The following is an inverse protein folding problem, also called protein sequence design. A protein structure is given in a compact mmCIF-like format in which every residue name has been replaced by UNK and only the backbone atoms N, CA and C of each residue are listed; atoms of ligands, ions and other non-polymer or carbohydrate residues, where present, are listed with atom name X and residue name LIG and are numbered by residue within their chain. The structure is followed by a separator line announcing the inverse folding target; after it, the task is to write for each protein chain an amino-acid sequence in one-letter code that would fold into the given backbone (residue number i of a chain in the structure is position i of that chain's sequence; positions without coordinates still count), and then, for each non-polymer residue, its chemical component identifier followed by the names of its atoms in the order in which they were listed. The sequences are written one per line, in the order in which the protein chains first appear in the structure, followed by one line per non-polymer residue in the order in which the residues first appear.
data_IF_412296215407
#
_entry.id   IF_412296215407
#
_cell.length_a   1.000
_cell.length_b   1.000
_cell.length_c   1.000
_cell.angle_alpha   90.00
_cell.angle_beta   90.00
_cell.angle_gamma   90.00
#
_symmetry.space_group_name_H-M   'P 1'
#
loop_
_entity.id
_entity.type
_entity.pdbx_description
1 polymer ?
#
# COMPACT_ATOMS: atom_id res chain seq x y z
N UNK A 1 36.74 2.56 47.81
CA UNK A 1 36.41 2.51 46.47
C UNK A 1 35.89 0.83 45.57
N UNK A 2 34.66 0.72 45.51
CA UNK A 2 34.31 -0.82 44.91
C UNK A 2 34.54 -1.16 44.01
N UNK A 3 35.52 -1.73 43.41
CA UNK A 3 35.97 -2.52 42.30
C UNK A 3 34.72 -3.89 41.99
N UNK A 4 33.71 -3.88 42.86
CA UNK A 4 32.57 -4.28 42.22
C UNK A 4 31.60 -3.63 41.45
N UNK A 5 32.05 -1.90 41.60
CA UNK A 5 30.78 -1.37 40.45
C UNK A 5 31.28 -1.41 39.17
N UNK A 6 32.40 -1.66 39.02
CA UNK A 6 33.03 -1.29 37.24
C UNK A 6 33.18 -2.57 36.37
N UNK A 7 32.72 -3.85 37.11
CA UNK A 7 32.37 -4.73 36.34
C UNK A 7 31.00 -4.91 36.11
N UNK A 8 29.97 -4.76 36.66
CA UNK A 8 28.45 -4.65 36.48
C UNK A 8 28.32 -4.14 35.45
N UNK A 9 28.94 -2.83 35.43
CA UNK A 9 29.29 -1.97 34.09
C UNK A 9 29.55 -2.49 32.78
N UNK A 10 30.56 -3.25 32.43
CA UNK A 10 31.54 -3.42 31.66
C UNK A 10 30.53 -4.74 30.79
N UNK A 11 29.84 -5.54 31.33
CA UNK A 11 28.92 -6.20 30.50
C UNK A 11 27.88 -5.78 29.51
N UNK A 12 27.16 -5.06 30.37
CA UNK A 12 26.21 -4.52 29.28
C UNK A 12 26.29 -3.33 28.75
N UNK A 13 27.54 -2.65 29.00
CA UNK A 13 27.98 -1.56 27.92
C UNK A 13 28.64 -2.40 26.68
N UNK A 14 29.28 -3.88 26.81
CA UNK A 14 29.63 -4.48 25.78
C UNK A 14 28.57 -4.86 24.84
N UNK A 15 27.64 -5.46 25.59
CA UNK A 15 26.11 -5.43 24.81
C UNK A 15 25.81 -4.09 24.07
N UNK A 16 25.28 -2.96 24.73
CA UNK A 16 24.90 -1.74 23.96
C UNK A 16 25.76 -1.54 22.29
N UNK A 17 27.22 -2.05 23.10
CA UNK A 17 28.81 -1.60 21.79
C UNK A 17 28.27 -2.41 20.58
N UNK A 18 28.04 -4.02 20.84
CA UNK A 18 27.86 -4.98 19.81
C UNK A 18 26.62 -4.98 19.52
N UNK A 19 25.38 -4.66 19.94
CA UNK A 19 24.30 -3.90 19.18
C UNK A 19 24.36 -3.07 18.31
N UNK A 20 25.20 -1.80 18.57
CA UNK A 20 25.46 -0.66 18.43
C UNK A 20 26.10 -1.04 16.53
N UNK A 21 27.45 -1.84 16.78
CA UNK A 21 28.09 -2.12 15.87
C UNK A 21 27.38 -3.25 14.82
N UNK A 22 26.15 -4.29 15.40
CA UNK A 22 25.02 -4.99 14.41
C UNK A 22 24.09 -4.58 13.98
N UNK A 23 23.65 -3.32 14.55
CA UNK A 23 22.69 -2.40 14.14
C UNK A 23 23.09 -1.39 13.27
N UNK A 24 24.67 -0.69 13.00
CA UNK A 24 24.77 -0.53 12.26
C UNK A 24 25.04 -0.50 10.59
N UNK A 25 24.06 -0.14 10.17
CA UNK A 25 23.99 -0.73 8.09
C UNK A 25 24.92 -0.28 7.80
N UNK A 26 26.06 -1.23 7.29
CA UNK A 26 27.49 -0.97 6.66
C UNK A 26 26.69 -1.23 5.16
N UNK A 27 25.82 -0.26 4.71
CA UNK A 27 25.42 -0.28 3.47
C UNK A 27 25.78 1.70 3.29
N UNK A 28 27.00 2.01 2.75
CA UNK A 28 27.43 2.77 1.79
C UNK A 28 26.42 1.88 0.98
N UNK A 29 25.21 2.97 0.45
CA UNK A 29 24.80 3.16 -1.03
C UNK A 29 25.59 3.62 -1.73
N UNK A 30 25.82 2.32 -2.58
CA UNK A 30 27.15 2.53 -3.88
C UNK A 30 26.47 2.96 -5.01
N UNK A 31 26.09 4.52 -4.93
CA UNK A 31 25.59 4.95 -6.26
C UNK A 31 25.73 4.26 -7.72
N UNK A 32 26.83 3.30 -7.83
CA UNK A 32 27.05 2.80 -9.00
C UNK A 32 26.45 1.44 -9.41
N UNK A 33 25.52 0.69 -7.91
CA UNK A 33 24.99 -0.21 -8.19
C UNK A 33 23.13 0.61 -8.82
N UNK A 34 23.05 1.41 -8.53
CA UNK A 34 22.11 2.30 -9.10
C UNK A 34 22.08 2.51 -10.31
N UNK A 35 23.32 2.88 -11.13
CA UNK A 35 23.61 3.32 -12.61
C UNK A 35 22.66 2.76 -13.48
N UNK A 36 21.67 3.78 -14.11
CA UNK A 36 21.00 3.17 -15.20
C UNK A 36 22.27 3.46 -16.63
N UNK A 37 23.50 3.56 -16.07
CA UNK A 37 24.20 3.76 -17.72
C UNK A 37 24.69 2.24 -18.12
N UNK A 38 24.26 2.35 -19.32
CA UNK A 38 23.92 0.87 -20.28
C UNK A 38 22.67 0.02 -20.41
N UNK A 39 21.72 0.69 -19.32
CA UNK A 39 20.12 0.20 -19.60
C UNK A 39 19.91 1.02 -21.01
N UNK A 40 20.14 -0.10 -22.35
CA UNK A 40 19.07 0.67 -23.21
C UNK A 40 17.81 -0.07 -23.26
N UNK A 41 16.45 0.89 -22.68
CA UNK A 41 15.59 0.55 -22.88
C UNK A 41 15.44 0.71 -24.54
N UNK A 42 15.10 -0.45 -25.06
CA UNK A 42 14.90 -1.02 -26.65
C UNK A 42 12.99 -0.90 -26.41
N UNK A 43 12.48 0.64 -26.22
CA UNK A 43 11.01 0.74 -26.70
C UNK A 43 10.97 0.49 -28.13
N UNK A 44 10.67 -0.43 -28.50
CA UNK A 44 10.09 -0.65 -30.02
C UNK A 44 8.62 -0.09 -30.41
N UNK A 45 8.77 1.29 -30.43
CA UNK A 45 7.80 2.03 -30.80
C UNK A 45 7.51 1.54 -32.72
N UNK A 46 6.58 1.21 -32.90
CA UNK A 46 6.24 0.38 -34.33
C UNK A 46 6.57 2.27 -34.94
N UNK A 47 7.02 2.44 -36.09
CA UNK A 47 7.42 3.23 -36.82
C UNK A 47 6.03 4.01 -37.63
N UNK A 48 4.73 3.55 -37.14
CA UNK A 48 3.53 4.35 -37.95
C UNK A 48 2.92 5.33 -36.62
N UNK A 49 3.46 5.33 -34.98
CA UNK A 49 3.16 6.45 -34.19
C UNK A 49 4.10 7.84 -34.60
N UNK A 50 4.95 7.52 -35.04
CA UNK A 50 5.65 9.16 -34.95
C UNK A 50 4.95 10.03 -35.99
N UNK A 51 4.09 10.96 -35.68
CA UNK A 51 3.38 11.71 -36.35
C UNK A 51 2.61 12.34 -35.13
N UNK A 52 3.77 14.20 -35.13
CA UNK A 52 3.48 15.38 -34.94
C UNK A 52 3.41 15.43 -33.23
N UNK A 53 4.00 16.26 -32.55
CA UNK A 53 4.50 16.17 -31.08
C UNK A 53 2.51 16.96 -30.63
N UNK A 54 1.87 17.46 -31.22
CA UNK A 54 0.58 17.83 -30.80
C UNK A 54 -0.70 16.09 -30.78
N UNK A 55 -0.54 15.59 -31.41
CA UNK A 55 -1.31 13.70 -31.18
C UNK A 55 -0.13 13.13 -29.99
N UNK A 56 0.96 12.83 -29.63
CA UNK A 56 1.50 12.13 -28.88
C UNK A 56 0.89 12.63 -27.91
N UNK A 57 0.72 13.98 -27.10
CA UNK A 57 0.17 14.30 -25.98
C UNK A 57 -1.67 13.90 -25.90
N UNK A 58 -2.00 13.83 -26.64
CA UNK A 58 -3.63 13.25 -27.16
C UNK A 58 -3.15 11.74 -26.85
N UNK A 59 -2.64 10.91 -27.20
CA UNK A 59 -2.90 9.31 -27.35
C UNK A 59 -2.37 9.28 -25.68
N UNK A 60 -1.12 9.71 -25.33
CA UNK A 60 -0.62 10.23 -23.45
C UNK A 60 -1.54 10.11 -23.14
N UNK A 61 -2.27 11.17 -23.03
CA UNK A 61 -3.37 11.08 -21.83
C UNK A 61 -4.62 10.50 -22.13
N UNK A 62 -4.84 9.63 -23.55
CA UNK A 62 -5.83 8.39 -23.60
C UNK A 62 -5.66 7.18 -23.12
N UNK A 63 -3.91 7.33 -22.88
CA UNK A 63 -3.77 5.51 -22.04
C UNK A 63 -3.21 5.82 -20.84
N UNK A 64 -3.02 7.02 -20.45
CA UNK A 64 -3.03 7.33 -18.80
C UNK A 64 -4.15 6.52 -18.08
N UNK A 65 -4.59 6.08 -17.30
CA UNK A 65 -5.88 5.38 -16.56
C UNK A 65 -5.95 6.41 -15.70
N UNK A 66 -6.91 7.61 -16.22
CA UNK A 66 -7.28 8.65 -15.24
C UNK A 66 -8.19 7.96 -13.93
N UNK A 67 -7.66 7.39 -13.41
CA UNK A 67 -7.79 7.24 -11.91
C UNK A 67 -8.91 7.89 -11.17
N UNK A 68 -10.05 8.59 -11.61
CA UNK A 68 -10.75 9.80 -11.45
C UNK A 68 -11.01 9.74 -10.08
N UNK A 69 -12.11 10.50 -9.77
CA UNK A 69 -12.65 10.73 -8.22
C UNK A 69 -13.99 9.60 -8.80
N UNK A 70 -14.02 8.39 -9.24
CA UNK A 70 -14.30 7.24 -9.51
C UNK A 70 -14.50 6.11 -8.33
N UNK A 71 -15.45 5.58 -7.95
CA UNK A 71 -15.43 4.44 -7.28
C UNK A 71 -13.95 3.09 -7.43
N UNK A 72 -14.20 2.99 -8.85
CA UNK A 72 -13.21 1.95 -9.50
C UNK A 72 -11.88 2.53 -9.68
N UNK A 73 -11.51 4.22 -9.56
CA UNK A 73 -10.29 4.60 -9.58
C UNK A 73 -10.49 4.64 -8.10
N UNK A 74 -10.92 4.62 -6.88
CA UNK A 74 -10.45 4.59 -5.48
C UNK A 74 -9.85 3.00 -5.72
N UNK A 75 -11.17 2.28 -5.75
CA UNK A 75 -10.54 1.22 -5.58
C UNK A 75 -9.34 -0.10 -5.63
N UNK A 76 -8.96 0.73 -6.77
CA UNK A 76 -7.87 0.19 -7.95
C UNK A 76 -6.19 1.03 -7.19
N UNK A 77 -6.99 2.53 -6.76
CA UNK A 77 -5.94 2.96 -6.16
C UNK A 77 -5.13 2.36 -4.25
N UNK A 78 -6.12 1.81 -4.13
CA UNK A 78 -6.06 1.28 -2.63
C UNK A 78 -5.60 -0.42 -2.69
N UNK A 79 -5.88 -0.98 -3.53
CA UNK A 79 -5.40 -2.51 -4.04
C UNK A 79 -4.07 -2.36 -4.91
N UNK A 80 -3.50 -1.07 -5.51
CA UNK A 80 -2.04 -0.93 -5.98
C UNK A 80 -0.91 -0.71 -4.72
N UNK A 81 -1.76 0.06 -3.57
CA UNK A 81 -1.04 -0.06 -2.28
C UNK A 81 -0.82 -0.92 -1.35
N UNK A 82 -2.02 -1.92 -1.60
CA UNK A 82 -2.19 -2.91 -0.75
C UNK A 82 -1.23 -4.30 -1.14
N UNK A 83 -1.70 -4.40 -2.20
CA UNK A 83 -0.84 -6.12 -3.20
C UNK A 83 -0.20 -5.76 -4.29
N UNK A 84 0.07 -4.03 -5.10
CA UNK A 84 0.20 -4.16 -6.55
C UNK A 84 -1.25 -4.49 -7.52
N UNK A 85 -2.18 -4.68 -6.75
CA UNK A 85 -3.27 -5.36 -7.85
C UNK A 85 -3.16 -7.23 -7.98
N UNK A 86 -2.27 -7.66 -6.82
CA UNK A 86 -1.92 -8.96 -6.88
C UNK A 86 -3.37 -9.77 -6.21
N UNK A 87 -4.44 -10.42 -6.90
CA UNK A 87 -5.19 -11.37 -6.15
C UNK A 87 -4.84 -12.40 -5.62
N UNK A 88 -3.69 -12.70 -5.65
CA UNK A 88 -2.98 -14.51 -5.19
C UNK A 88 -1.71 -14.22 -4.40
N UNK A 89 -1.88 -13.27 -4.10
CA UNK A 89 -0.63 -12.61 -2.10
C UNK A 89 -1.13 -12.78 -1.29
N UNK A 90 -0.47 -13.63 -0.76
CA UNK A 90 -0.40 -13.41 1.29
C UNK A 90 0.72 -12.77 1.86
N UNK A 91 0.02 -11.77 2.53
CA UNK A 91 1.68 -10.96 3.28
C UNK A 91 2.10 -12.20 4.52
N UNK A 92 3.26 -11.21 5.29
CA UNK A 92 4.13 -11.92 5.78
C UNK A 92 2.63 -12.06 7.37
N UNK A 93 1.71 -11.11 7.44
CA UNK A 93 0.71 -11.14 8.66
C UNK A 93 -0.01 -11.93 8.18
N UNK A 94 -0.54 -12.45 6.99
CA UNK A 94 -1.82 -13.69 7.14
C UNK A 94 -3.09 -13.07 5.79
N UNK A 95 -2.57 -11.24 6.00
CA UNK A 95 -3.74 -10.71 4.83
C UNK A 95 -3.84 -11.17 3.85
N UNK A 96 -4.75 -11.03 3.08
CA UNK A 96 -5.44 -12.03 1.92
C UNK A 96 -5.67 -11.18 0.81
N UNK A 97 -4.98 -11.11 -0.68
CA UNK A 97 -5.57 -11.23 -2.23
C UNK A 97 -5.58 -9.56 -2.73
N UNK A 98 -6.18 -8.98 -3.73
CA UNK A 98 -6.02 -7.90 -4.09
C UNK A 98 -5.87 -6.51 -2.80
N UNK A 99 -6.97 -6.93 -2.00
CA UNK A 99 -7.76 -5.86 -0.98
C UNK A 99 -6.52 -6.12 0.07
N UNK A 100 -5.93 -7.30 0.33
CA UNK A 100 -5.09 -7.63 1.91
C UNK A 100 -5.81 -7.88 2.95
N UNK A 101 -7.69 -8.81 2.77
CA UNK A 101 -8.33 -8.67 3.65
C UNK A 101 -7.74 -9.45 5.07
N UNK A 102 -7.85 -9.42 6.38
CA UNK A 102 -7.72 -10.11 7.36
C UNK A 102 -8.82 -11.07 7.26
N UNK A 103 -8.66 -12.11 7.75
CA UNK A 103 -9.60 -13.33 8.11
C UNK A 103 -10.80 -13.13 9.00
N UNK A 104 -11.02 -11.90 10.06
CA UNK A 104 -11.96 -11.66 10.88
C UNK A 104 -12.65 -10.80 10.23
N UNK A 105 -12.03 -9.88 9.66
CA UNK A 105 -13.10 -9.04 8.73
C UNK A 105 -14.08 -9.84 7.09
N UNK A 106 -12.94 -10.80 6.82
CA UNK A 106 -13.96 -11.85 5.88
C UNK A 106 -14.86 -12.02 6.76
N UNK A 107 -15.25 -12.45 8.17
CA UNK A 107 -15.55 -13.40 8.70
C UNK A 107 -17.03 -12.45 8.63
N UNK A 108 -16.72 -11.19 9.02
CA UNK A 108 -17.70 -10.18 9.16
C UNK A 108 -19.17 -9.70 8.34
N UNK A 109 -17.73 -10.00 6.72
CA UNK A 109 -18.82 -10.08 5.99
C UNK A 109 -19.47 -11.31 5.00
N UNK A 110 -19.50 -12.22 5.98
CA UNK A 110 -19.83 -13.66 5.77
C UNK A 110 -19.05 -14.47 5.16
N UNK A 111 -17.70 -14.50 4.63
CA UNK A 111 -16.75 -15.17 4.36
C UNK A 111 -16.00 -15.87 4.90
N UNK A 112 -16.37 -17.16 5.53
CA UNK A 112 -15.43 -18.09 6.41
C UNK A 112 -14.68 -19.11 5.22
N UNK A 113 -14.00 -19.12 4.19
CA UNK A 113 -13.39 -20.03 3.56
C UNK A 113 -12.10 -19.12 3.40
N UNK A 114 -11.06 -18.84 3.71
CA UNK A 114 -9.97 -18.27 3.36
C UNK A 114 -9.65 -18.36 1.74
N UNK A 115 -8.91 -19.66 1.57
CA UNK A 115 -8.96 -20.34 0.51
C UNK A 115 -9.71 -20.35 -0.74
N UNK A 116 -11.14 -20.66 -0.60
CA UNK A 116 -11.97 -20.13 -1.71
C UNK A 116 -12.20 -18.58 -2.14
N UNK A 117 -11.73 -17.91 -0.79
CA UNK A 117 -11.70 -16.01 -1.56
C UNK A 117 -10.05 -16.07 -1.96
N UNK A 118 -8.95 -16.21 -1.40
CA UNK A 118 -7.96 -16.52 -2.04
C UNK A 118 -7.80 -16.88 -3.73
N UNK A 119 -8.39 -17.69 -4.19
CA UNK A 119 -8.24 -18.31 -5.30
C UNK A 119 -9.76 -18.17 -6.25
N UNK A 120 -9.96 -17.17 -5.48
CA UNK A 120 -11.06 -16.49 -6.38
C UNK A 120 -11.69 -14.71 -6.68
N UNK A 121 -11.08 -14.11 -7.64
CA UNK A 121 -10.97 -12.61 -7.93
C UNK A 121 -12.07 -12.02 -7.70
N UNK A 122 -13.38 -12.76 -8.56
CA UNK A 122 -14.71 -12.34 -8.35
C UNK A 122 -14.98 -12.24 -6.82
N UNK A 123 -14.71 -13.15 -6.18
CA UNK A 123 -15.49 -12.95 -4.50
C UNK A 123 -14.83 -11.94 -3.74
N UNK A 124 -13.42 -11.25 -4.63
CA UNK A 124 -12.43 -10.84 -4.08
C UNK A 124 -12.83 -9.28 -3.83
N UNK A 125 -13.28 -9.09 -5.48
CA UNK A 125 -14.28 -7.78 -5.75
C UNK A 125 -15.43 -7.62 -5.09
N UNK A 126 -16.34 -8.64 -5.07
CA UNK A 126 -17.23 -8.28 -4.50
C UNK A 126 -17.41 -8.25 -2.97
N UNK A 127 -16.06 -8.87 -1.98
CA UNK A 127 -15.98 -8.36 -0.75
C UNK A 127 -15.44 -7.33 -0.50
N UNK A 128 -14.48 -6.30 -1.22
CA UNK A 128 -14.20 -5.01 -1.68
C UNK A 128 -15.25 -4.07 -1.40
N UNK A 129 -16.28 -4.51 -1.74
CA UNK A 129 -17.70 -3.49 -2.34
C UNK A 129 -18.53 -3.72 -1.15
N UNK A 130 -18.71 -4.82 -0.23
CA UNK A 130 -20.00 -5.22 0.85
C UNK A 130 -19.13 -4.71 1.88
N UNK A 131 -17.25 -4.74 2.07
CA UNK A 131 -17.28 -3.98 3.23
C UNK A 131 -16.75 -2.73 2.98
N UNK A 132 -16.69 -2.04 1.30
CA UNK A 132 -16.71 -0.36 2.24
C UNK A 132 -17.85 0.15 1.96
N UNK A 133 -19.13 -0.49 1.58
CA UNK A 133 -20.59 0.00 1.85
C UNK A 133 -21.28 -0.19 3.31
N UNK A 134 -19.90 -1.48 3.91
CA UNK A 134 -20.62 -1.62 5.53
C UNK A 134 -19.84 -0.49 6.88
N UNK A 135 -18.58 -0.29 5.86
CA UNK A 135 -17.87 0.63 6.41
C UNK A 135 -18.25 2.25 6.55
N UNK A 136 -19.02 2.74 5.13
CA UNK A 136 -19.19 3.73 4.78
C UNK A 136 -21.07 3.71 5.61
N UNK A 137 -21.68 2.85 5.55
CA UNK A 137 -22.73 2.69 6.45
C UNK A 137 -22.58 2.94 8.07
N UNK A 138 -21.10 2.34 9.07
CA UNK A 138 -20.94 2.38 10.07
C UNK A 138 -20.40 4.47 10.09
N UNK A 139 -19.75 4.85 9.45
CA UNK A 139 -19.00 5.68 9.56
C UNK A 139 -19.89 6.65 8.67
N UNK A 140 -21.06 6.75 8.44
CA UNK A 140 -22.01 7.78 8.05
C UNK A 140 -22.22 9.13 8.75
N UNK A 141 -22.40 9.15 10.03
CA UNK A 141 -21.94 10.16 10.64
C UNK A 141 -20.64 10.92 10.76
N UNK A 142 -19.83 10.08 10.83
CA UNK A 142 -18.59 11.05 10.51
C UNK A 142 -17.86 11.70 9.44
N UNK A 143 -18.06 10.98 8.53
CA UNK A 143 -18.49 11.14 7.03
C UNK A 143 -18.49 12.86 6.89
N UNK A 144 -20.12 12.67 7.36
CA UNK A 144 -20.90 13.97 6.80
C UNK A 144 -20.38 14.56 7.84
N UNK A 145 -19.47 14.73 8.94
CA UNK A 145 -19.07 15.55 9.90
C UNK A 145 -17.61 16.16 9.52
N UNK A 146 -16.89 15.17 9.22
CA UNK A 146 -15.66 15.65 8.50
C UNK A 146 -15.26 15.84 7.28
N UNK A 147 -15.97 15.41 6.09
CA UNK A 147 -16.31 15.19 4.55
C UNK A 147 -15.58 17.13 4.67
N UNK A 148 -14.28 17.24 3.60
CA UNK A 148 -14.17 18.61 3.28
C UNK A 148 -13.77 19.30 4.13
N UNK A 149 -13.31 19.05 5.68
CA UNK A 149 -12.58 20.01 6.75
C UNK A 149 -10.92 19.65 6.29
N UNK A 150 -10.32 20.30 6.73
CA UNK A 150 -8.66 20.62 6.63
C UNK A 150 -8.30 20.20 8.32
N UNK A 151 -7.74 18.69 7.72
CA UNK A 151 -7.48 18.55 9.32
C UNK A 151 -5.73 18.28 9.08
N UNK A 152 -4.37 18.24 10.23
CA UNK A 152 -3.46 18.71 9.74
C UNK A 152 -2.24 18.62 8.46
N UNK A 153 -3.63 19.91 8.15
CA UNK A 153 -3.12 20.36 6.58
C UNK A 153 -3.35 19.86 5.07
N UNK A 154 -4.25 18.41 5.98
CA UNK A 154 -5.03 17.32 4.50
C UNK A 154 -6.64 17.64 4.61
N UNK A 155 -7.28 18.04 3.04
CA UNK A 155 -8.58 17.72 2.92
C UNK A 155 -9.02 16.45 3.19
N UNK A 156 -9.84 16.56 4.33
CA UNK A 156 -10.72 14.82 4.49
C UNK A 156 -11.68 14.99 3.76
N UNK A 157 -11.60 13.37 3.12
CA UNK A 157 -12.82 13.27 1.74
C UNK A 157 -13.29 11.89 2.44
N UNK A 158 -14.41 11.43 1.22
CA UNK A 158 -15.09 10.20 1.86
C UNK A 158 -14.86 9.12 1.32
N UNK A 159 -13.39 8.98 0.54
CA UNK A 159 -12.73 8.21 0.09
C UNK A 159 -11.56 8.10 0.67
N UNK A 160 -11.11 9.20 1.62
CA UNK A 160 -9.94 9.23 2.64
C UNK A 160 -10.42 8.45 3.50
N UNK A 161 -11.52 8.54 4.43
CA UNK A 161 -11.88 7.68 5.57
C UNK A 161 -12.23 6.47 5.58
N UNK A 162 -12.52 6.03 3.63
CA UNK A 162 -13.11 4.49 3.78
C UNK A 162 -11.49 3.92 3.62
N UNK A 163 -10.53 4.89 2.87
CA UNK A 163 -9.60 3.98 3.15
C UNK A 163 -8.69 3.39 4.28
N UNK A 164 -8.67 4.89 5.13
CA UNK A 164 -8.29 4.50 6.52
C UNK A 164 -9.11 3.47 7.14
N UNK A 165 -10.65 3.01 6.87
CA UNK A 165 -11.42 2.63 7.89
C UNK A 165 -11.22 0.59 7.18
N UNK A 166 -10.49 1.01 5.84
CA UNK A 166 -9.90 -0.37 5.04
C UNK A 166 -8.72 -0.85 6.25
N UNK A 167 -8.35 0.07 6.50
CA UNK A 167 -6.43 -0.33 6.75
C UNK A 167 -6.96 -0.84 8.51
N UNK A 168 -7.78 0.11 9.04
CA UNK A 168 -7.65 0.09 10.95
C UNK A 168 -9.57 -0.44 11.63
N UNK A 169 -10.27 -0.67 10.34
CA UNK A 169 -11.72 -1.20 10.86
C UNK A 169 -12.71 0.38 11.18
N UNK A 170 -13.73 0.38 10.89
CA UNK A 170 -14.39 1.71 11.23
C UNK A 170 -14.74 2.04 12.48
#
# INVERSE_FOLDING_TARGET
MNIISVKNFLLPFAICLLMAVALYPDSQLNPEHYSTEGLELDFNISKDIAMTSQEEVIVFNMFTPHLGKSFEGFKEALAFKESRGDYFTVNTLGYLGKYQFGKETLKVIGIYNPNQFLYNPELQEKAFVANTERNKWVLRKDIKRFEGKLIGGVKVSESGILAAAHLAGP
#
